data_IF_198671260956
#
_entry.id   IF_198671260956
#
_cell.length_a   1.000
_cell.length_b   1.000
_cell.length_c   1.000
_cell.angle_alpha   90.00
_cell.angle_beta   90.00
_cell.angle_gamma   90.00
#
_symmetry.space_group_name_H-M   'P 1'
#
loop_
_entity.id
_entity.type
_entity.pdbx_description
1 polymer ?
#
# COMPACT_ATOMS: atom_id res chain seq x y z
N UNK A 1 1.69 23.98 15.40
CA UNK A 1 2.65 23.56 14.23
C UNK A 1 1.65 22.68 13.64
N UNK A 2 1.30 23.08 11.80
CA UNK A 2 0.63 22.20 10.73
C UNK A 2 1.40 21.27 9.75
N UNK A 3 1.17 20.18 10.03
CA UNK A 3 2.16 19.33 9.42
C UNK A 3 0.99 18.76 8.43
N UNK A 4 1.27 18.45 7.00
CA UNK A 4 0.18 17.95 5.54
C UNK A 4 0.67 16.40 5.16
N UNK A 5 0.36 15.23 5.76
CA UNK A 5 0.48 14.02 5.35
C UNK A 5 -0.39 13.40 4.01
N UNK A 6 0.08 13.18 2.68
CA UNK A 6 -0.02 13.03 1.55
C UNK A 6 0.07 11.39 1.56
N UNK A 7 -1.04 9.98 1.85
CA UNK A 7 -0.86 8.77 1.58
C UNK A 7 -1.83 8.49 0.97
N UNK A 8 -1.75 6.64 1.11
CA UNK A 8 -2.87 6.55 -0.14
C UNK A 8 -4.20 5.96 0.54
N UNK A 9 -5.20 5.48 -0.59
CA UNK A 9 -6.82 5.07 0.21
C UNK A 9 -6.98 4.51 1.49
N UNK A 10 -6.17 3.50 1.26
CA UNK A 10 -6.45 2.66 2.56
C UNK A 10 -5.56 2.24 3.89
N UNK A 11 -5.18 3.60 4.06
CA UNK A 11 -4.53 3.78 5.04
C UNK A 11 -5.13 5.41 6.20
N UNK A 12 -6.10 5.30 5.85
CA UNK A 12 -6.76 6.60 6.14
C UNK A 12 -7.00 6.06 7.28
N UNK A 13 -7.73 4.65 7.87
CA UNK A 13 -8.02 4.29 9.16
C UNK A 13 -6.78 4.49 10.29
N UNK A 14 -5.94 3.96 9.74
CA UNK A 14 -4.63 3.64 10.76
C UNK A 14 -4.34 5.39 11.30
N UNK A 15 -4.13 5.89 9.84
CA UNK A 15 -3.47 7.80 10.07
C UNK A 15 -4.00 7.96 11.16
N UNK A 16 -5.71 7.91 10.72
CA UNK A 16 -6.42 8.58 11.85
C UNK A 16 -6.40 8.90 13.18
N UNK A 17 -5.88 7.63 13.75
CA UNK A 17 -5.63 7.00 14.77
C UNK A 17 -4.37 7.31 15.32
N UNK A 18 -3.28 7.09 14.69
CA UNK A 18 -1.74 7.30 15.17
C UNK A 18 -1.41 8.64 15.13
N UNK A 19 -1.75 9.50 13.76
CA UNK A 19 -1.98 11.50 14.26
C UNK A 19 -2.61 11.83 15.46
N UNK A 20 -3.83 11.33 15.84
CA UNK A 20 -4.56 11.50 17.12
C UNK A 20 -3.39 10.89 18.53
N UNK A 21 -2.60 9.96 18.49
CA UNK A 21 -1.45 9.85 19.67
C UNK A 21 -0.37 10.38 18.88
N UNK A 22 0.04 10.64 17.63
CA UNK A 22 1.21 11.14 17.92
C UNK A 22 0.90 13.15 18.34
N UNK A 23 -0.01 13.19 18.21
CA UNK A 23 -0.71 15.15 18.67
C UNK A 23 -0.21 15.20 20.06
N UNK A 24 -0.72 13.97 20.69
CA UNK A 24 -1.14 13.43 22.48
C UNK A 24 0.50 13.82 22.80
N UNK A 25 1.08 13.04 22.44
CA UNK A 25 2.00 12.40 22.89
C UNK A 25 3.36 13.10 22.44
N UNK A 26 3.39 13.99 21.48
CA UNK A 26 4.67 14.98 21.02
C UNK A 26 4.32 16.78 22.17
N UNK A 27 3.20 16.74 22.53
CA UNK A 27 2.80 17.64 23.19
C UNK A 27 3.06 17.48 24.88
N UNK A 28 2.53 16.09 25.18
CA UNK A 28 3.49 15.52 26.44
C UNK A 28 4.87 15.83 26.58
N UNK A 29 5.09 15.15 25.59
CA UNK A 29 6.80 15.51 25.47
C UNK A 29 7.67 16.94 25.14
N UNK A 30 6.88 17.88 24.55
CA UNK A 30 7.65 19.11 24.19
C UNK A 30 7.01 20.23 24.44
N UNK A 31 5.35 19.96 24.89
CA UNK A 31 4.63 21.83 25.10
C UNK A 31 4.17 22.38 23.77
N UNK A 32 4.68 21.94 22.61
CA UNK A 32 4.24 21.92 21.58
C UNK A 32 3.17 21.34 20.93
N UNK A 33 2.08 21.86 20.29
CA UNK A 33 1.06 20.98 19.50
C UNK A 33 0.97 21.19 18.49
N UNK A 34 0.81 19.86 17.60
CA UNK A 34 0.44 19.53 16.14
C UNK A 34 -0.50 19.60 15.59
N UNK A 35 -0.64 19.80 14.33
CA UNK A 35 -1.89 19.94 14.12
C UNK A 35 -2.00 18.83 12.68
N UNK A 36 -2.65 18.35 12.04
CA UNK A 36 -2.27 17.51 10.35
C UNK A 36 -3.81 17.98 9.91
N UNK A 37 -2.85 17.74 8.54
CA UNK A 37 -4.07 17.93 7.35
C UNK A 37 -3.86 16.81 6.58
N UNK A 38 -4.65 16.06 6.45
CA UNK A 38 -4.74 14.93 5.78
C UNK A 38 -5.46 14.56 4.16
N UNK A 39 -4.47 14.01 3.41
CA UNK A 39 -5.18 13.32 2.37
C UNK A 39 -4.37 12.20 1.53
N UNK A 40 -5.93 11.58 1.01
CA UNK A 40 -5.85 10.34 0.99
C UNK A 40 -6.54 9.61 -0.29
N UNK A 41 -5.79 9.29 -1.26
CA UNK A 41 -6.54 8.44 -2.60
C UNK A 41 -5.87 7.90 -3.36
N UNK A 42 -5.87 6.78 -4.22
CA UNK A 42 -4.78 6.49 -5.17
C UNK A 42 -3.15 6.91 -5.02
N UNK A 43 -2.16 5.97 -5.16
CA UNK A 43 -1.35 6.55 -4.81
C UNK A 43 -0.32 7.25 -5.89
N UNK A 44 -0.63 6.77 -7.01
CA UNK A 44 -0.20 7.52 -7.93
C UNK A 44 -0.61 9.06 -8.36
N UNK A 45 -2.19 9.39 -8.08
CA UNK A 45 -2.90 10.62 -8.25
C UNK A 45 -2.05 11.28 -7.05
N UNK A 46 -1.46 10.95 -5.97
CA UNK A 46 -1.17 11.77 -4.68
C UNK A 46 0.33 12.07 -5.30
N UNK A 47 1.09 10.93 -5.41
CA UNK A 47 2.50 11.31 -5.85
C UNK A 47 2.30 12.42 -7.35
N UNK A 48 1.25 12.55 -8.08
CA UNK A 48 1.47 13.15 -8.76
C UNK A 48 0.58 15.05 -7.98
N UNK A 49 -0.17 14.86 -7.46
CA UNK A 49 -0.65 15.92 -6.86
C UNK A 49 0.66 16.51 -6.07
N UNK A 50 1.45 16.06 -5.51
CA UNK A 50 2.82 16.93 -4.88
C UNK A 50 3.92 16.83 -5.99
N UNK A 51 3.89 16.89 -6.83
CA UNK A 51 5.00 17.20 -8.27
C UNK A 51 3.92 17.85 -8.74
N UNK A 52 2.70 18.32 -8.51
CA UNK A 52 2.32 19.59 -9.09
C UNK A 52 2.50 20.68 -7.92
N UNK A 53 2.81 20.24 -6.95
CA UNK A 53 2.64 21.34 -6.20
C UNK A 53 1.74 21.35 -4.92
N UNK A 54 1.26 20.29 -4.67
CA UNK A 54 0.69 20.14 -3.25
C UNK A 54 1.44 20.54 -1.98
N UNK A 55 1.11 21.15 -0.98
CA UNK A 55 2.33 21.77 -0.08
C UNK A 55 2.33 20.45 1.06
N UNK A 56 2.51 19.28 0.58
CA UNK A 56 2.85 17.93 1.08
C UNK A 56 4.51 17.99 2.26
N UNK A 57 4.34 18.11 3.53
CA UNK A 57 5.56 17.76 4.31
C UNK A 57 5.72 16.19 4.62
N UNK A 58 4.78 15.20 4.32
CA UNK A 58 5.45 14.37 4.47
C UNK A 58 4.40 13.16 3.31
N UNK A 59 5.11 12.52 2.65
CA UNK A 59 4.56 11.59 1.88
C UNK A 59 4.41 9.79 2.26
N UNK A 60 3.73 9.30 2.78
CA UNK A 60 3.35 7.81 2.86
C UNK A 60 2.83 7.13 1.60
N UNK A 61 4.08 6.78 0.81
CA UNK A 61 2.97 6.11 -0.20
C UNK A 61 2.65 4.23 -0.60
N UNK A 62 1.96 4.44 -1.58
CA UNK A 62 1.78 2.40 -1.86
C UNK A 62 2.42 1.50 -2.27
N UNK A 63 3.67 2.86 -2.72
CA UNK A 63 4.78 1.31 -3.50
C UNK A 63 5.70 2.63 -3.82
N UNK A 64 7.35 1.74 -3.65
CA UNK A 64 8.61 2.83 -4.34
C UNK A 64 8.39 3.54 -5.63
N UNK A 65 7.59 3.32 -6.25
CA UNK A 65 7.84 3.60 -7.61
C UNK A 65 6.89 5.12 -7.73
N UNK A 66 6.51 5.47 -7.02
CA UNK A 66 5.40 6.79 -6.42
C UNK A 66 6.21 7.79 -5.82
N UNK A 67 7.12 7.52 -5.13
CA UNK A 67 7.81 8.64 -4.18
C UNK A 67 9.37 8.23 -5.13
N UNK A 68 9.54 7.45 -5.80
CA UNK A 68 10.86 7.70 -6.49
C UNK A 68 10.26 8.87 -7.70
N UNK A 69 9.16 9.21 -8.20
CA UNK A 69 8.62 9.78 -9.12
C UNK A 69 8.82 11.21 -8.30
N UNK A 70 8.67 11.56 -7.30
CA UNK A 70 8.94 12.69 -5.74
C UNK A 70 10.15 13.56 -6.04
N UNK A 71 11.00 12.14 -6.21
CA UNK A 71 12.71 12.47 -5.83
C UNK A 71 13.25 12.68 -7.30
N UNK A 72 12.63 12.24 -8.36
CA UNK A 72 12.87 12.49 -9.51
C UNK A 72 12.57 13.90 -10.02
N UNK A 73 11.14 14.41 -9.78
CA UNK A 73 11.04 15.76 -9.51
C UNK A 73 11.86 16.96 -8.86
N UNK A 74 13.08 16.15 -7.87
CA UNK A 74 13.75 17.23 -7.09
C UNK A 74 13.41 17.50 -5.93
N UNK A 75 11.55 16.92 -5.11
CA UNK A 75 11.36 17.37 -4.24
C UNK A 75 12.04 16.73 -2.65
N UNK A 76 12.49 15.61 -3.05
CA UNK A 76 12.88 14.64 -1.64
C UNK A 76 14.60 14.91 -2.11
N UNK A 77 15.42 14.49 -1.02
CA UNK A 77 16.61 14.54 -0.44
C UNK A 77 17.07 12.90 -1.63
N UNK A 78 18.41 12.93 -2.39
CA UNK A 78 18.84 11.71 -2.71
C UNK A 78 18.93 10.15 -1.80
N UNK A 79 19.23 10.64 -0.66
CA UNK A 79 19.30 9.67 0.36
C UNK A 79 17.96 9.30 1.37
N UNK A 80 16.98 9.64 0.53
CA UNK A 80 15.42 9.62 0.94
C UNK A 80 15.13 8.65 1.33
N UNK A 81 15.51 6.86 0.83
CA UNK A 81 14.98 5.50 1.06
C UNK A 81 15.76 5.11 2.14
N UNK A 82 16.77 5.88 2.66
CA UNK A 82 17.97 5.20 3.54
C UNK A 82 17.80 6.32 5.04
N UNK A 83 16.72 7.49 5.19
CA UNK A 83 16.64 8.12 5.87
C UNK A 83 15.73 7.66 7.05
N UNK A 84 14.58 6.44 7.21
CA UNK A 84 14.26 6.09 8.00
C UNK A 84 14.38 4.27 7.93
N UNK A 85 14.27 3.95 9.20
CA UNK A 85 14.17 2.62 9.38
C UNK A 85 13.68 1.37 8.42
N UNK A 86 14.35 0.31 7.81
CA UNK A 86 13.61 -0.33 6.89
C UNK A 86 13.75 0.04 5.46
N UNK A 87 14.82 0.79 5.21
CA UNK A 87 14.54 1.61 3.61
C UNK A 87 13.58 2.31 3.63
N UNK A 88 12.95 3.01 4.54
CA UNK A 88 11.78 4.06 5.13
C UNK A 88 10.85 3.13 4.46
N UNK A 89 10.18 1.72 4.67
CA UNK A 89 9.59 1.49 4.91
C UNK A 89 8.26 0.93 5.37
N UNK A 90 7.35 1.97 5.92
CA UNK A 90 7.01 1.99 7.06
C UNK A 90 5.81 1.00 7.34
N UNK A 91 5.25 0.12 6.96
CA UNK A 91 4.54 -1.09 6.83
C UNK A 91 4.29 -1.99 5.58
N UNK A 92 4.42 -3.06 5.57
CA UNK A 92 3.92 -4.38 4.82
C UNK A 92 2.84 -4.68 4.26
N UNK A 93 2.57 -5.17 3.50
CA UNK A 93 1.32 -6.24 2.85
C UNK A 93 1.78 -7.25 2.15
N UNK A 94 0.58 -7.45 1.51
CA UNK A 94 0.62 -8.90 0.12
C UNK A 94 -0.40 -8.77 -0.56
N UNK A 95 -0.95 -9.56 -1.80
CA UNK A 95 -1.58 -9.40 -2.29
C UNK A 95 -2.13 -10.71 -1.91
N UNK A 96 -4.23 -10.17 -1.77
CA UNK A 96 -5.15 -11.16 -1.33
C UNK A 96 -6.16 -11.77 -2.51
N UNK A 97 -6.62 -12.80 -2.47
CA UNK A 97 -7.89 -13.46 -3.29
C UNK A 97 -9.03 -13.09 -2.04
N UNK A 98 -10.01 -12.07 -2.49
CA UNK A 98 -11.55 -12.07 -1.85
C UNK A 98 -12.45 -12.97 -2.44
N UNK A 99 -12.79 -13.88 -2.47
CA UNK A 99 -13.97 -15.15 -2.88
C UNK A 99 -15.47 -14.77 -2.08
N UNK A 100 -16.40 -14.99 -3.30
CA UNK A 100 -17.56 -15.12 -2.54
C UNK A 100 -17.89 -15.99 -1.49
N UNK A 101 -18.86 -16.01 -0.80
CA UNK A 101 -19.13 -16.38 0.56
C UNK A 101 -19.56 -18.03 0.16
N UNK A 102 -18.73 -19.13 0.09
CA UNK A 102 -18.31 -20.63 0.23
C UNK A 102 -17.61 -20.60 -0.96
N UNK A 103 -17.02 -19.62 -1.87
CA UNK A 103 -15.94 -20.28 -3.29
C UNK A 103 -16.37 -20.85 -4.48
N UNK A 104 -17.90 -20.36 -4.59
CA UNK A 104 -18.07 -21.10 -5.58
C UNK A 104 -18.04 -21.33 -7.34
N UNK A 105 -16.46 -21.07 -7.69
CA UNK A 105 -15.49 -20.71 -8.30
C UNK A 105 -14.39 -21.75 -8.19
N UNK A 106 -14.10 -22.33 -6.72
CA UNK A 106 -13.31 -22.80 -6.40
C UNK A 106 -11.85 -22.46 -6.53
N UNK A 107 -11.77 -21.07 -6.02
CA UNK A 107 -10.63 -20.66 -6.46
C UNK A 107 -9.53 -20.52 -5.48
N UNK A 108 -8.42 -21.18 -5.13
CA UNK A 108 -7.45 -21.45 -4.42
C UNK A 108 -6.24 -21.06 -4.37
N UNK A 109 -5.83 -19.77 -5.86
CA UNK A 109 -4.66 -19.22 -6.01
C UNK A 109 -4.33 -18.65 -7.01
N UNK A 110 -3.26 -18.13 -7.59
CA UNK A 110 -2.94 -17.30 -8.73
C UNK A 110 -3.24 -18.09 -10.23
N UNK A 111 -3.44 -19.56 -10.48
CA UNK A 111 -3.43 -20.18 -11.47
C UNK A 111 -5.46 -20.58 -11.76
N UNK A 112 -6.10 -20.61 -10.68
CA UNK A 112 -7.29 -20.28 -11.00
C UNK A 112 -7.86 -19.12 -11.37
N UNK A 113 -7.41 -17.74 -11.66
CA UNK A 113 -7.57 -16.75 -12.17
C UNK A 113 -7.42 -16.62 -13.29
N UNK A 114 -6.74 -17.25 -14.08
CA UNK A 114 -6.71 -17.31 -15.56
C UNK A 114 -7.61 -18.56 -16.33
N UNK A 115 -9.00 -19.02 -15.56
CA UNK A 115 -10.03 -19.49 -15.87
C UNK A 115 -11.32 -19.05 -16.61
N UNK A 116 -11.66 -19.18 -17.84
CA UNK A 116 -12.64 -18.51 -18.71
C UNK A 116 -14.05 -18.50 -17.77
N UNK A 117 -14.00 -19.27 -16.47
CA UNK A 117 -15.32 -19.18 -15.95
C UNK A 117 -15.24 -18.35 -14.85
N UNK A 118 -14.51 -17.01 -14.66
CA UNK A 118 -13.53 -16.66 -13.23
C UNK A 118 -13.67 -14.99 -13.52
N UNK A 119 -14.53 -14.28 -12.92
CA UNK A 119 -14.50 -12.54 -13.40
C UNK A 119 -14.09 -12.09 -12.65
N UNK A 120 -12.90 -11.02 -12.83
CA UNK A 120 -12.19 -10.97 -11.37
C UNK A 120 -12.53 -9.23 -11.66
N UNK A 121 -12.00 -8.67 -10.26
CA UNK A 121 -11.92 -7.12 -9.81
C UNK A 121 -11.00 -6.80 -9.64
N UNK A 122 -9.73 -6.17 -10.00
CA UNK A 122 -8.92 -5.16 -9.68
C UNK A 122 -8.81 -3.77 -9.74
N UNK A 123 -7.82 -2.85 -8.97
CA UNK A 123 -8.12 -1.48 -9.20
C UNK A 123 -7.35 -1.04 -10.87
N UNK A 124 -7.29 0.18 -11.14
CA UNK A 124 -6.42 0.24 -12.39
C UNK A 124 -4.83 0.55 -11.90
N UNK A 125 -4.12 0.08 -12.85
CA UNK A 125 -2.60 0.16 -12.76
C UNK A 125 -2.12 1.47 -13.17
N UNK A 126 -2.76 2.31 -13.84
CA UNK A 126 -2.30 3.49 -14.10
C UNK A 126 -2.19 4.68 -12.72
N UNK A 127 -3.89 4.75 -12.06
CA UNK A 127 -4.00 5.58 -10.89
C UNK A 127 -3.75 4.70 -9.45
N UNK A 128 -3.83 3.53 -9.39
CA UNK A 128 -3.93 2.52 -8.37
C UNK A 128 -2.54 1.44 -7.98
N UNK A 129 -1.96 2.08 -6.76
CA UNK A 129 -0.34 0.93 -6.14
C UNK A 129 -0.65 -0.51 -6.13
N UNK A 130 -2.23 -0.89 -6.25
CA UNK A 130 -2.32 -2.25 -5.69
C UNK A 130 -2.60 -2.87 -6.87
N UNK A 131 -3.30 -2.44 -7.68
CA UNK A 131 -2.97 -3.06 -9.54
C UNK A 131 -1.29 -3.23 -10.05
N UNK A 132 -0.24 -2.26 -10.07
CA UNK A 132 0.74 -2.62 -9.83
C UNK A 132 1.45 -3.78 -9.06
N UNK A 133 1.35 -3.86 -7.93
CA UNK A 133 1.75 -4.76 -7.23
C UNK A 133 0.85 -6.06 -7.42
N UNK A 134 -0.26 -6.38 -7.75
CA UNK A 134 -1.10 -7.47 -8.47
C UNK A 134 -0.27 -8.11 -9.46
N UNK A 135 -0.01 -6.90 -10.75
CA UNK A 135 0.57 -7.24 -11.77
C UNK A 135 1.77 -8.07 -11.64
N UNK A 136 2.58 -7.47 -10.73
CA UNK A 136 4.16 -8.06 -10.36
C UNK A 136 3.84 -9.87 -9.46
N UNK A 137 2.77 -9.70 -9.14
CA UNK A 137 2.67 -11.27 -8.43
C UNK A 137 2.35 -12.04 -9.59
N UNK A 138 1.37 -11.93 -10.16
CA UNK A 138 1.34 -12.50 -11.72
C UNK A 138 2.12 -12.49 -12.47
N UNK A 139 2.72 -11.64 -12.66
CA UNK A 139 4.37 -11.56 -13.51
C UNK A 139 5.19 -12.47 -13.05
N UNK A 140 5.56 -12.51 -11.86
CA UNK A 140 6.37 -13.15 -11.13
C UNK A 140 6.16 -15.26 -10.68
N UNK A 141 5.01 -15.12 -10.62
CA UNK A 141 4.29 -16.33 -11.20
C UNK A 141 4.41 -17.29 -12.53
N UNK A 142 3.67 -16.44 -13.61
CA UNK A 142 4.74 -16.85 -14.62
C UNK A 142 5.71 -16.63 -15.41
N UNK A 143 6.68 -15.94 -14.57
CA UNK A 143 8.21 -15.90 -14.92
C UNK A 143 8.95 -17.37 -14.58
N UNK A 144 8.25 -17.84 -14.24
CA UNK A 144 8.52 -19.71 -13.80
C UNK A 144 8.18 -20.57 -15.53
N UNK A 145 7.80 -19.79 -16.21
CA UNK A 145 7.04 -20.59 -17.88
C UNK A 145 8.34 -19.66 -18.68
N UNK A 146 9.27 -18.74 -17.75
CA UNK A 146 9.95 -17.87 -19.14
C UNK A 146 9.57 -16.58 -19.18
N UNK A 147 10.71 -15.49 -19.47
CA UNK A 147 10.22 -14.31 -19.24
C UNK A 147 9.15 -13.55 -20.68
N UNK A 148 9.26 -14.41 -21.99
CA UNK A 148 8.07 -13.98 -22.57
C UNK A 148 6.77 -14.33 -22.10
N UNK A 149 6.41 -15.56 -21.85
CA UNK A 149 5.46 -15.87 -20.92
C UNK A 149 4.78 -15.41 -19.84
N UNK A 150 5.61 -14.76 -19.36
CA UNK A 150 5.18 -13.58 -18.62
C UNK A 150 5.07 -12.10 -18.76
N UNK A 151 5.43 -11.73 -19.81
CA UNK A 151 5.35 -10.34 -20.49
C UNK A 151 4.00 -10.42 -21.58
N UNK A 152 3.83 -11.93 -21.81
CA UNK A 152 2.56 -12.31 -22.80
C UNK A 152 1.23 -12.14 -21.76
N UNK A 153 1.73 -12.12 -20.59
CA UNK A 153 0.50 -11.89 -19.55
C UNK A 153 -0.53 -11.11 -19.42
N UNK A 154 -1.23 -11.56 -20.33
CA UNK A 154 -2.67 -10.15 -20.70
C UNK A 154 -3.47 -10.97 -19.56
N UNK A 155 -4.03 -10.30 -18.87
CA UNK A 155 -5.26 -10.28 -17.76
C UNK A 155 -6.59 -10.78 -18.27
N UNK A 156 -6.75 -11.09 -19.26
CA UNK A 156 -8.21 -11.11 -20.28
C UNK A 156 -9.47 -10.82 -19.11
N UNK A 157 -9.61 -11.63 -17.91
CA UNK A 157 -10.21 -12.23 -16.77
C UNK A 157 -10.68 -10.78 -16.39
N UNK A 158 -10.09 -9.38 -16.40
CA UNK A 158 -10.66 -8.27 -15.67
C UNK A 158 -12.12 -7.65 -15.94
N UNK A 159 -12.37 -7.35 -15.24
CA UNK A 159 -14.44 -7.17 -15.54
C UNK A 159 -14.28 -5.89 -15.57
N UNK A 160 -13.80 -5.05 -14.37
CA UNK A 160 -13.76 -3.57 -14.34
C UNK A 160 -12.51 -3.04 -13.77
N UNK A 161 -12.13 -1.44 -14.07
CA UNK A 161 -11.23 -0.99 -13.09
C UNK A 161 -11.29 -0.49 -12.55
N UNK A 162 -11.51 -0.19 -11.41
CA UNK A 162 -12.09 0.93 -10.67
C UNK A 162 -10.68 1.89 -10.09
N UNK A 163 -11.22 3.31 -9.93
CA UNK A 163 -10.04 3.58 -10.00
C UNK A 163 -8.48 3.81 -8.77
N UNK A 164 -9.11 3.11 -7.29
CA UNK A 164 -8.03 2.80 -6.33
C UNK A 164 -8.60 1.46 -5.77
N UNK A 165 -7.80 1.24 -4.26
CA UNK A 165 -8.17 -0.17 -3.66
C UNK A 165 -9.81 -0.23 -3.24
N UNK A 166 -10.05 0.77 -2.89
CA UNK A 166 -11.38 1.19 -1.61
C UNK A 166 -12.38 1.09 -3.17
N UNK A 167 -12.48 1.80 -3.86
CA UNK A 167 -13.56 1.54 -5.03
C UNK A 167 -13.56 0.45 -5.20
N UNK A 168 -12.37 -0.67 -5.89
CA UNK A 168 -12.53 -1.92 -6.32
C UNK A 168 -13.19 -2.63 -5.02
N UNK A 169 -12.89 -2.31 -3.71
CA UNK A 169 -13.94 -2.98 -2.82
C UNK A 169 -15.26 -2.88 -2.63
N UNK A 170 -15.31 -1.46 -2.78
CA UNK A 170 -16.94 -1.60 -3.05
C UNK A 170 -17.85 -1.97 -4.27
N UNK A 171 -17.16 -2.04 -5.59
CA UNK A 171 -17.73 -2.77 -6.72
C UNK A 171 -17.77 -4.27 -5.86
N UNK A 172 -17.12 -5.03 -5.67
CA UNK A 172 -17.23 -6.08 -5.31
C UNK A 172 -17.95 -6.46 -3.74
N UNK A 173 -17.99 -5.55 -2.88
CA UNK A 173 -18.68 -6.19 -1.76
C UNK A 173 -20.04 -5.32 -1.43
N UNK A 174 -20.30 -3.97 -1.96
CA UNK A 174 -20.89 -3.71 -2.22
C UNK A 174 -22.41 -3.98 -3.55
N UNK A 175 -21.86 -3.61 -4.91
CA UNK A 175 -22.27 -4.01 -6.33
C UNK A 175 -22.52 -5.31 -6.64
N UNK A 176 -22.01 -6.30 -5.80
CA UNK A 176 -21.85 -7.85 -6.12
C UNK A 176 -21.26 -7.85 -7.30
N UNK A 177 -20.41 -7.48 -7.93
CA UNK A 177 -19.64 -7.46 -9.16
C UNK A 177 -18.42 -8.64 -8.92
N UNK A 178 -18.57 -9.51 -10.20
CA UNK A 178 -17.47 -10.50 -9.96
C UNK A 178 -17.01 -11.38 -8.79
N UNK A 179 -16.70 -12.58 -9.34
CA UNK A 179 -16.16 -13.97 -8.76
C UNK A 179 -15.18 -14.08 -7.48
N UNK A 180 -14.07 -12.79 -7.97
CA UNK A 180 -13.03 -12.64 -6.93
C UNK A 180 -12.51 -11.76 -6.88
N UNK A 181 -12.07 -10.94 -6.28
CA UNK A 181 -11.00 -9.48 -5.97
C UNK A 181 -10.12 -9.27 -5.47
N UNK A 182 -9.08 -8.86 -6.29
CA UNK A 182 -7.70 -8.63 -6.15
C UNK A 182 -7.26 -7.56 -5.52
N UNK A 183 -7.06 -7.31 -4.18
CA UNK A 183 -6.23 -6.58 -3.40
C UNK A 183 -5.42 -6.59 -2.63
N UNK A 184 -4.88 -5.69 -1.74
CA UNK A 184 -4.06 -5.91 -0.41
C UNK A 184 -4.78 -6.34 0.59
N UNK A 185 -4.06 -7.80 1.19
CA UNK A 185 -4.17 -8.43 2.45
C UNK A 185 -4.97 -7.32 3.59
N UNK A 186 -4.14 -6.13 3.99
CA UNK A 186 -5.21 -5.36 4.56
C UNK A 186 -6.11 -5.04 4.67
N UNK A 187 -6.63 -4.16 3.18
CA UNK A 187 -7.84 -3.96 2.47
C UNK A 187 -8.76 -5.10 2.79
N UNK A 188 -8.58 -6.64 2.99
CA UNK A 188 -9.58 -7.62 2.37
C UNK A 188 -9.54 -7.50 4.39
N UNK A 189 -9.16 -7.76 5.27
CA UNK A 189 -8.72 -7.63 6.71
C UNK A 189 -9.60 -6.19 6.78
N UNK A 190 -9.39 -4.97 6.55
CA UNK A 190 -10.15 -4.12 7.33
C UNK A 190 -11.68 -3.65 6.43
N UNK A 191 -11.74 -4.34 4.93
CA UNK A 191 -13.49 -4.13 4.60
C UNK A 191 -13.98 -5.45 5.48
N UNK A 192 -13.75 -6.28 6.10
CA UNK A 192 -14.24 -7.63 6.61
C UNK A 192 -14.65 -6.65 7.99
N UNK A 193 -13.47 -5.92 8.95
CA UNK A 193 -14.27 -5.10 9.77
C UNK A 193 -15.37 -4.29 9.91
N UNK A 194 -15.44 -3.68 9.23
CA UNK A 194 -16.37 -2.37 8.16
C UNK A 194 -17.54 -2.94 8.25
N UNK A 195 -17.96 -4.25 7.68
CA UNK A 195 -18.98 -4.70 7.09
C UNK A 195 -19.96 -5.73 7.80
N UNK A 196 -21.23 -5.42 8.12
CA UNK A 196 -21.77 -6.44 8.53
C UNK A 196 -21.60 -7.53 8.98
N UNK A 197 -21.19 -8.60 9.71
CA UNK A 197 -20.85 -10.05 10.03
C UNK A 197 -21.15 -10.92 9.38
N UNK A 198 -22.70 -10.79 8.16
CA UNK A 198 -23.09 -11.78 7.49
C UNK A 198 -22.51 -11.46 5.83
N UNK A 199 -22.48 -10.46 5.67
CA UNK A 199 -21.44 -9.57 5.05
C UNK A 199 -19.91 -9.70 4.61
N UNK A 200 -19.16 -10.69 5.56
CA UNK A 200 -18.04 -10.39 5.31
C UNK A 200 -17.50 -11.74 4.19
N UNK A 201 -16.72 -11.74 3.62
CA UNK A 201 -16.08 -12.44 2.50
C UNK A 201 -14.99 -13.34 2.94
N UNK A 202 -14.76 -14.69 2.59
CA UNK A 202 -13.71 -15.21 3.12
C UNK A 202 -12.65 -14.44 2.11
N UNK A 203 -10.78 -14.69 2.31
CA UNK A 203 -10.13 -14.03 1.79
C UNK A 203 -8.59 -15.28 2.04
N UNK A 204 -7.83 -15.14 0.47
CA UNK A 204 -6.96 -16.08 0.66
C UNK A 204 -5.37 -15.40 0.41
N UNK A 205 -4.45 -15.38 0.81
CA UNK A 205 -2.95 -14.95 0.72
C UNK A 205 -2.31 -16.15 0.18
N UNK A 206 -2.36 -16.38 -0.93
CA UNK A 206 -1.48 -17.33 -2.10
C UNK A 206 -0.29 -17.21 -1.79
N UNK A 207 0.32 -18.31 -1.90
CA UNK A 207 2.04 -18.74 -1.61
C UNK A 207 2.61 -17.90 -2.86
N UNK A 208 3.92 -17.46 -2.87
CA UNK A 208 4.92 -17.20 -3.99
C UNK A 208 4.12 -16.18 -4.10
N UNK A 209 3.86 -15.14 -3.03
CA UNK A 209 3.32 -14.07 -2.94
C UNK A 209 3.88 -12.92 -3.69
N UNK A 210 4.67 -11.30 -3.67
CA UNK A 210 5.17 -10.40 -3.69
C UNK A 210 4.58 -9.87 -1.93
N UNK A 211 5.71 -9.13 -1.87
CA UNK A 211 6.20 -8.56 -0.51
C UNK A 211 6.11 -7.04 -1.06
N UNK A 212 4.51 -6.49 -0.59
CA UNK A 212 4.24 -4.59 -0.58
C UNK A 212 5.19 -4.09 0.68
N UNK A 213 5.25 -2.82 -0.09
CA UNK A 213 6.32 -2.17 1.02
C UNK A 213 5.55 -0.68 0.70
N UNK A 214 5.20 -0.41 2.02
CA UNK A 214 4.99 0.86 1.88
C UNK A 214 5.79 1.83 2.01
N UNK A 215 6.81 2.58 1.20
CA UNK A 215 7.57 3.79 1.51
C UNK A 215 6.94 4.95 2.58
N UNK A 216 8.06 5.75 2.96
CA UNK A 216 7.31 7.09 3.77
C UNK A 216 8.68 7.80 3.12
N UNK A 217 8.62 9.26 2.94
CA UNK A 217 9.78 9.85 2.71
C UNK A 217 9.30 11.66 3.20
N UNK A 218 10.15 12.23 3.74
CA UNK A 218 9.70 14.13 3.69
C UNK A 218 10.05 14.62 2.96
N UNK A 219 9.11 15.67 2.18
CA UNK A 219 9.36 16.15 0.96
C UNK A 219 10.23 17.75 0.97
N UNK A 220 11.49 17.11 1.59
CA UNK A 220 12.70 18.28 2.01
C UNK A 220 12.34 19.72 0.91
N UNK A 221 11.99 19.84 0.07
CA UNK A 221 11.89 20.89 -0.81
C UNK A 221 10.32 21.75 -0.26
N UNK A 222 9.71 20.97 0.66
CA UNK A 222 8.61 21.75 0.93
C UNK A 222 8.93 22.52 2.82
N UNK A 223 9.51 21.53 2.92
CA UNK A 223 10.34 21.54 4.30
C UNK A 223 11.21 22.45 4.48
N UNK A 224 12.14 23.25 3.18
CA UNK A 224 13.03 24.19 3.21
C UNK A 224 12.94 25.19 4.13
N UNK A 225 12.11 25.71 3.95
CA UNK A 225 11.80 26.97 4.06
C UNK A 225 11.11 27.26 5.54
N UNK A 226 10.00 25.79 5.59
CA UNK A 226 9.37 25.61 6.96
C UNK A 226 10.08 26.20 8.09
N UNK A 227 9.26 26.44 9.30
CA UNK A 227 10.46 26.94 10.74
C UNK A 227 10.66 25.93 11.20
N UNK A 228 11.83 25.37 11.63
CA UNK A 228 12.66 24.71 12.55
C UNK A 228 11.56 23.59 13.09
N UNK A 229 10.95 24.32 14.16
CA UNK A 229 10.13 23.44 14.83
C UNK A 229 8.92 22.75 13.78
N UNK A 230 8.59 22.91 12.52
CA UNK A 230 8.13 22.22 11.43
C UNK A 230 8.63 20.98 11.29
N UNK A 231 9.97 21.40 10.60
CA UNK A 231 10.69 20.30 10.30
C UNK A 231 11.30 19.43 11.57
N UNK A 232 11.34 19.91 12.54
CA UNK A 232 11.41 18.52 13.65
C UNK A 232 10.27 17.57 13.94
N UNK A 233 9.05 18.66 13.78
CA UNK A 233 7.78 17.76 14.34
C UNK A 233 7.59 17.05 13.31
N UNK A 234 8.35 17.04 11.63
CA UNK A 234 7.55 16.21 10.54
C UNK A 234 8.44 14.44 10.67
N UNK A 235 9.69 15.32 11.07
CA UNK A 235 10.88 14.05 11.54
C UNK A 235 10.39 13.03 12.20
N UNK A 236 10.09 13.65 13.33
CA UNK A 236 9.78 13.11 14.63
C UNK A 236 8.31 12.27 14.28
N UNK A 237 7.49 12.84 13.70
CA UNK A 237 6.02 12.22 13.30
C UNK A 237 6.52 10.79 12.46
N UNK A 238 7.47 10.93 11.27
CA UNK A 238 8.19 9.96 10.37
C UNK A 238 9.07 8.58 11.32
N UNK A 239 9.53 8.87 12.37
CA UNK A 239 10.36 8.28 13.39
C UNK A 239 9.00 7.26 14.21
N UNK A 240 7.91 8.43 14.38
CA UNK A 240 6.64 7.81 15.13
C UNK A 240 6.08 7.06 14.93
N UNK A 241 6.29 6.89 13.70
CA UNK A 241 5.24 5.68 12.78
C UNK A 241 6.26 4.14 13.00
N UNK A 242 7.80 4.16 13.22
CA UNK A 242 8.20 3.09 13.33
C UNK A 242 7.69 2.18 15.14
N UNK A 243 7.59 3.12 16.12
CA UNK A 243 7.03 2.74 17.56
C UNK A 243 6.16 1.02 17.28
N UNK A 244 6.42 1.02 18.53
CA UNK A 244 5.22 -0.29 18.66
C UNK A 244 3.76 0.00 18.73
N UNK A 245 3.09 1.26 19.38
CA UNK A 245 2.17 1.75 19.30
C UNK A 245 1.53 2.28 18.18
N UNK A 246 2.57 2.96 16.96
CA UNK A 246 1.86 3.12 15.75
C UNK A 246 2.32 2.06 14.85
N UNK A 247 2.50 1.09 14.83
CA UNK A 247 2.58 -0.10 14.30
C UNK A 247 1.39 -1.06 14.69
N UNK A 248 0.71 -1.12 16.18
CA UNK A 248 -0.38 -1.45 16.73
C UNK A 248 -1.64 -1.11 15.89
N UNK A 249 -1.32 0.20 15.55
CA UNK A 249 -2.72 0.88 14.56
C UNK A 249 -2.66 0.34 13.19
N UNK A 250 -1.36 -0.05 12.95
CA UNK A 250 -1.86 -0.40 11.28
C UNK A 250 -2.27 -1.45 10.98
N UNK A 251 -1.39 -3.03 12.24
CA UNK A 251 -1.60 -4.02 12.35
C UNK A 251 -3.43 -4.26 12.84
N UNK A 252 -3.49 -3.36 13.35
CA UNK A 252 -5.25 -3.46 13.83
C UNK A 252 -5.77 -3.13 12.65
N UNK A 253 -5.24 -2.37 11.39
CA UNK A 253 -6.35 -2.30 10.06
C UNK A 253 -5.85 -3.66 8.89
N UNK A 254 -4.82 -4.22 9.72
CA UNK A 254 -4.31 -5.33 8.82
C UNK A 254 -2.84 -5.25 8.04
N UNK A 255 -2.08 -4.71 8.26
CA UNK A 255 -1.05 -4.41 7.92
C UNK A 255 -0.26 -5.22 8.58
N UNK A 256 1.00 -6.01 7.74
CA UNK A 256 2.18 -6.50 8.25
C UNK A 256 2.89 -5.66 8.92
N UNK A 257 3.41 -6.17 10.15
CA UNK A 257 5.04 -5.60 10.74
C UNK A 257 6.08 -6.04 11.25
N UNK A 258 6.46 -5.42 11.25
CA UNK A 258 8.23 -6.10 11.84
C UNK A 258 7.92 -6.58 13.38
N UNK A 259 7.14 -6.65 14.12
CA UNK A 259 6.75 -6.55 15.47
C UNK A 259 5.93 -8.11 15.18
N UNK A 260 6.41 -8.98 15.59
CA UNK A 260 6.66 -10.46 15.77
C UNK A 260 5.03 -11.00 16.58
N UNK A 261 4.98 -10.10 17.74
CA UNK A 261 3.74 -9.82 19.08
C UNK A 261 2.27 -9.13 18.06
N UNK A 262 2.31 -8.70 17.65
CA UNK A 262 1.36 -7.45 17.23
C UNK A 262 0.74 -8.69 15.66
N UNK A 263 2.20 -9.72 14.89
CA UNK A 263 1.32 -9.98 14.33
C UNK A 263 0.59 -11.46 14.92
N UNK A 264 0.91 -11.82 15.76
CA UNK A 264 0.31 -12.56 16.37
C UNK A 264 -0.71 -12.22 17.33
N UNK A 265 -1.10 -11.06 17.57
CA UNK A 265 -1.96 -10.72 18.21
C UNK A 265 -3.44 -10.25 17.27
N UNK A 266 -3.01 -10.01 16.15
CA UNK A 266 -3.73 -10.09 14.78
C UNK A 266 -4.08 -10.84 13.98
N UNK A 267 -3.70 -12.16 13.99
CA UNK A 267 -3.48 -13.45 13.40
C UNK A 267 -2.94 -13.47 12.02
N UNK A 268 -2.34 -12.42 11.59
CA UNK A 268 -1.43 -12.67 10.42
C UNK A 268 -0.88 -13.61 10.30
N UNK A 269 -0.86 -14.52 9.00
CA UNK A 269 -0.29 -15.73 8.59
C UNK A 269 0.84 -15.52 7.91
N UNK A 270 1.48 -16.58 7.98
CA UNK A 270 3.12 -16.28 7.29
C UNK A 270 2.26 -17.12 5.74
N UNK A 271 3.49 -16.22 4.80
CA UNK A 271 3.71 -16.41 3.26
C UNK A 271 4.78 -17.03 2.73
N UNK A 272 4.47 -17.98 2.43
CA UNK A 272 5.61 -19.37 1.50
C UNK A 272 6.02 -18.33 0.44
N UNK A 273 7.24 -18.56 0.56
CA UNK A 273 8.11 -18.12 -1.50
C UNK A 273 7.68 -16.22 -1.35
N UNK A 274 7.81 -15.83 -0.35
CA UNK A 274 7.31 -14.46 -0.55
C UNK A 274 8.73 -13.84 -1.24
N UNK A 275 8.68 -12.93 -2.15
CA UNK A 275 9.63 -12.50 -2.82
C UNK A 275 10.08 -10.79 -2.77
N UNK A 276 10.23 -9.65 -3.41
CA UNK A 276 10.58 -8.67 -3.37
C UNK A 276 11.36 -8.16 -5.10
N UNK A 277 10.48 -7.05 -5.19
CA UNK A 277 10.69 -6.63 -6.50
C UNK A 277 12.58 -6.07 -7.17
N UNK A 278 13.78 -5.53 -5.87
CA UNK A 278 14.84 -5.42 -5.89
C UNK A 278 15.37 -6.98 -6.31
N UNK A 279 15.31 -8.34 -4.93
CA UNK A 279 15.73 -9.78 -5.26
C UNK A 279 15.25 -10.20 -6.93
N UNK A 280 14.13 -9.86 -7.23
CA UNK A 280 13.88 -10.71 -8.33
C UNK A 280 13.40 -10.41 -9.52
N UNK A 281 13.39 -8.87 -9.63
CA UNK A 281 13.65 -7.85 -10.76
C UNK A 281 14.35 -6.65 -10.95
N UNK A 282 15.67 -6.71 -10.24
CA UNK A 282 16.75 -5.88 -10.14
C UNK A 282 16.98 -4.83 -9.57
N UNK A 283 15.63 -4.10 -9.14
CA UNK A 283 15.25 -2.78 -8.82
C UNK A 283 14.19 -1.96 -9.16
N UNK A 284 13.94 -1.02 -8.40
CA UNK A 284 12.30 -0.41 -8.84
C UNK A 284 12.89 0.26 -10.03
N UNK A 285 14.23 1.45 -10.28
CA UNK A 285 14.16 2.06 -11.52
C UNK A 285 14.59 0.70 -12.61
N UNK A 286 15.44 0.00 -12.92
CA UNK A 286 14.60 -1.23 -13.51
C UNK A 286 13.06 -1.56 -13.76
N UNK A 287 12.86 -1.84 -13.20
CA UNK A 287 11.34 -1.90 -13.19
C UNK A 287 10.46 -0.87 -14.11
N UNK A 288 10.83 0.43 -13.57
CA UNK A 288 10.20 1.71 -14.07
C UNK A 288 10.31 1.41 -15.46
N UNK A 289 11.68 1.57 -15.62
CA UNK A 289 12.11 1.07 -17.36
C UNK A 289 11.89 -0.03 -18.08
N UNK A 290 11.48 -1.04 -17.63
CA UNK A 290 10.74 -2.15 -18.29
C UNK A 290 9.30 -2.06 -18.53
N UNK A 291 8.37 -1.38 -17.87
CA UNK A 291 7.06 -1.44 -17.58
C UNK A 291 6.20 -0.13 -17.85
N UNK A 292 6.79 0.85 -17.58
CA UNK A 292 6.40 1.93 -17.36
C UNK A 292 6.92 3.44 -17.58
N UNK A 293 8.11 3.37 -18.34
CA UNK A 293 8.52 4.05 -19.20
C UNK A 293 7.87 4.14 -20.75
N UNK A 294 7.61 5.03 -21.17
CA UNK A 294 7.18 5.39 -22.61
C UNK A 294 8.38 4.81 -24.00
#
# INVERSE_FOLDING_TARGET
ILLTLVSFAVTRKAYGKITKLFIRNYEEATGRTVRFRLSFGGSGTQARAVIDGMPADIVALALPLDVIKIADARLLREDWPTQFPNNSVVVESVCALVTRKGNPKNINGWDDLARDDVAVITANPKTAGVARWIFFALWGVKLKKGKQAANDYVFDQVLVQPRDAREASDVFYRQGMGDVLLTYENEAIFTNLVVKEKERLPYIVPDNNIRIQCPLALVDHNLRDAPLEQREAASAFCRYLYTKEAQREFAACGFRTPYKDLSEEFALQPVKGLWTVEKRLGGWKEVQKEFFDD
#
